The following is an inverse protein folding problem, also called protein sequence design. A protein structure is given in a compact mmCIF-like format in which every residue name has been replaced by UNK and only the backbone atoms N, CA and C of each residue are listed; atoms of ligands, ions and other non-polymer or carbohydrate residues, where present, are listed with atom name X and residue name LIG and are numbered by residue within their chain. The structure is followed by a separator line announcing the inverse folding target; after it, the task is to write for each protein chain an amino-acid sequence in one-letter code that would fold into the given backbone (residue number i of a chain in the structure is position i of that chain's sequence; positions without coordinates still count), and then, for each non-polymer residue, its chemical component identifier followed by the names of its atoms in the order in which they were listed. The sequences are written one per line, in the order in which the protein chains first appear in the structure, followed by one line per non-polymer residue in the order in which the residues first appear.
data_IF_751648658224
#
_entry.id   IF_751648658224
#
_cell.length_a   1.000
_cell.length_b   1.000
_cell.length_c   1.000
_cell.angle_alpha   90.00
_cell.angle_beta   90.00
_cell.angle_gamma   90.00
#
_symmetry.space_group_name_H-M   'P 1'
#
loop_
_entity.id
_entity.type
_entity.pdbx_description
1 polymer ?
#
# COMPACT_ATOMS: atom_id res chain seq x y z
N UNK A 1 -3.87 -1.77 -12.44
CA UNK A 1 -3.39 -0.87 -13.57
C UNK A 1 -4.15 -0.03 -14.77
N UNK A 2 -4.48 -0.99 -15.58
CA UNK A 2 -5.67 -0.64 -16.71
C UNK A 2 -6.83 0.39 -16.73
N UNK A 3 -7.17 -0.30 -15.43
CA UNK A 3 -8.44 0.96 -14.98
C UNK A 3 -7.75 2.76 -14.54
N UNK A 4 -6.49 2.56 -13.81
CA UNK A 4 -6.15 4.09 -14.58
C UNK A 4 -6.00 4.69 -15.38
N UNK A 5 -5.91 4.30 -16.11
CA UNK A 5 -5.27 4.35 -17.90
C UNK A 5 -6.58 4.51 -18.74
N UNK A 6 -7.58 3.90 -18.17
CA UNK A 6 -8.64 3.63 -19.11
C UNK A 6 -10.03 4.96 -18.95
N UNK A 7 -9.36 5.74 -17.90
CA UNK A 7 -10.74 6.83 -17.40
C UNK A 7 -9.94 8.09 -17.65
N UNK A 8 -9.40 8.21 -18.85
CA UNK A 8 -8.73 9.16 -19.32
C UNK A 8 -9.46 10.05 -20.36
N UNK A 9 -9.94 10.95 -20.42
CA UNK A 9 -10.68 11.41 -21.50
C UNK A 9 -9.52 11.82 -22.99
N UNK A 10 -10.05 12.08 -23.86
CA UNK A 10 -9.26 12.75 -25.25
C UNK A 10 -9.14 14.18 -24.71
N UNK A 11 -7.78 14.78 -24.85
CA UNK A 11 -7.59 16.04 -24.61
C UNK A 11 -7.27 16.51 -23.18
N UNK A 12 -7.12 15.68 -22.61
CA UNK A 12 -7.30 15.67 -20.72
C UNK A 12 -5.81 15.71 -20.46
N UNK A 13 -5.70 17.24 -19.83
CA UNK A 13 -4.16 17.57 -19.17
C UNK A 13 -3.91 16.64 -18.00
N UNK A 14 -3.05 15.71 -17.64
CA UNK A 14 -2.89 15.26 -16.69
C UNK A 14 -1.60 15.59 -16.29
N UNK A 15 -1.14 14.94 -14.40
CA UNK A 15 0.08 14.97 -14.20
C UNK A 15 0.47 14.30 -14.45
N UNK A 16 1.70 13.75 -15.21
CA UNK A 16 2.04 12.32 -15.38
C UNK A 16 2.70 11.84 -14.21
N UNK A 17 3.55 12.47 -12.83
CA UNK A 17 4.13 12.17 -12.29
C UNK A 17 2.96 11.24 -11.27
N UNK A 18 2.07 11.90 -10.75
CA UNK A 18 0.73 11.03 -10.11
C UNK A 18 0.48 10.13 -10.53
N UNK A 19 0.35 9.91 -11.80
CA UNK A 19 -0.52 8.64 -12.71
C UNK A 19 0.46 7.70 -12.26
N UNK A 20 1.58 7.81 -12.87
CA UNK A 20 3.17 6.78 -12.41
C UNK A 20 3.38 6.77 -11.25
N UNK A 21 2.73 7.45 -10.34
CA UNK A 21 3.15 6.83 -8.31
C UNK A 21 2.15 6.51 -8.41
N UNK A 22 0.64 6.55 -8.42
CA UNK A 22 -0.05 5.72 -8.09
C UNK A 22 -0.44 4.40 -8.73
N UNK A 23 0.24 3.95 -9.93
CA UNK A 23 0.24 2.83 -10.47
C UNK A 23 1.82 1.85 -10.18
N UNK A 24 2.43 2.26 -9.95
CA UNK A 24 3.60 1.95 -9.06
C UNK A 24 3.17 1.68 -7.58
N UNK A 25 2.63 2.83 -7.22
CA UNK A 25 1.79 1.97 -5.38
C UNK A 25 0.71 0.26 -5.78
N UNK A 26 0.11 0.79 -6.35
CA UNK A 26 -1.11 0.15 -6.89
C UNK A 26 -0.35 -1.55 -6.83
N UNK A 27 0.77 -1.51 -8.17
CA UNK A 27 1.22 -2.78 -8.30
C UNK A 27 2.31 -3.45 -7.33
N UNK A 28 2.95 -2.36 -6.24
CA UNK A 28 3.56 -3.11 -5.20
C UNK A 28 2.81 -3.64 -3.97
N UNK A 29 1.66 -2.80 -3.97
CA UNK A 29 0.37 -3.68 -2.71
C UNK A 29 0.07 -4.97 -3.36
N UNK A 30 -0.86 -4.91 -4.81
CA UNK A 30 -1.04 -6.14 -5.10
C UNK A 30 -0.04 -7.35 -5.37
N UNK A 31 0.98 -7.00 -5.74
CA UNK A 31 2.06 -8.21 -5.81
C UNK A 31 2.81 -8.33 -4.91
N UNK A 32 2.90 -7.65 -3.75
CA UNK A 32 4.07 -7.97 -2.96
C UNK A 32 3.24 -8.15 -1.48
N UNK A 33 1.91 -7.56 -1.17
CA UNK A 33 1.34 -7.94 -0.41
C UNK A 33 0.22 -9.42 -0.55
N UNK A 34 -0.36 -9.20 -1.64
CA UNK A 34 -0.96 -10.16 -2.18
C UNK A 34 -2.59 -10.07 -1.14
N UNK A 35 -2.91 -8.70 -1.09
CA UNK A 35 -3.94 -8.13 -0.41
C UNK A 35 -5.12 -8.00 -2.04
N UNK A 36 -6.33 -8.97 -1.48
CA UNK A 36 -7.39 -9.56 -2.86
C UNK A 36 -8.25 -8.36 -3.09
N UNK A 37 -8.69 -7.20 -1.71
CA UNK A 37 -10.02 -6.32 -1.91
C UNK A 37 -9.74 -5.20 -2.26
N UNK A 38 -10.42 -4.70 -3.28
CA UNK A 38 -9.88 -2.97 -3.91
C UNK A 38 -9.74 -2.13 -2.47
N UNK A 39 -10.32 -2.42 -1.64
CA UNK A 39 -10.76 -0.96 -0.38
C UNK A 39 -9.00 -1.01 0.46
N UNK A 40 -8.90 -2.56 1.21
CA UNK A 40 -7.75 -2.64 1.35
C UNK A 40 -6.07 -1.86 0.81
N UNK A 41 -6.34 -2.50 -0.72
CA UNK A 41 -5.42 -1.90 -2.02
C UNK A 41 -5.26 -0.22 -2.03
N UNK A 42 -6.97 0.52 -1.91
CA UNK A 42 -6.58 2.20 -1.69
C UNK A 42 -5.80 2.37 -0.41
N UNK A 43 -6.36 1.48 0.74
CA UNK A 43 -5.97 2.30 2.31
C UNK A 43 -4.06 2.07 2.08
N UNK A 44 -3.55 0.75 1.60
CA UNK A 44 -2.24 0.40 1.80
C UNK A 44 -1.63 1.72 0.29
N UNK A 45 -2.33 1.97 -0.80
CA UNK A 45 -1.75 2.84 -1.46
C UNK A 45 -1.37 4.36 -0.60
N UNK A 46 -2.76 4.84 -0.15
CA UNK A 46 -3.02 5.60 0.62
C UNK A 46 -1.57 6.44 2.15
N UNK A 47 -1.40 5.00 2.73
CA UNK A 47 -0.18 4.76 3.41
C UNK A 47 0.84 5.25 2.98
N UNK A 48 1.38 4.19 2.11
CA UNK A 48 2.71 3.86 0.98
C UNK A 48 2.92 5.61 0.37
N UNK A 49 1.72 6.27 0.00
CA UNK A 49 1.93 7.71 -0.59
C UNK A 49 2.23 8.79 0.59
N UNK A 50 1.72 8.33 1.54
CA UNK A 50 2.33 9.41 3.39
C UNK A 50 3.26 8.96 3.54
N UNK A 51 4.02 7.97 3.46
CA UNK A 51 5.44 7.35 3.48
C UNK A 51 6.14 8.29 2.62
N UNK A 52 5.93 7.78 1.57
CA UNK A 52 6.82 8.66 0.37
C UNK A 52 7.10 9.95 0.36
N UNK A 53 5.85 10.59 0.69
CA UNK A 53 6.01 12.07 1.17
C UNK A 53 6.89 12.69 2.35
N UNK A 54 7.13 11.69 3.04
CA UNK A 54 7.74 12.03 4.42
C UNK A 54 9.04 11.92 4.06
N UNK A 55 9.70 10.38 3.20
CA UNK A 55 10.75 10.71 2.52
C UNK A 55 11.67 11.81 2.54
N UNK A 56 10.62 12.56 1.64
CA UNK A 56 10.88 13.67 0.86
C UNK A 56 10.87 14.93 1.60
N UNK A 57 10.60 14.99 2.96
CA UNK A 57 10.35 16.09 3.74
C UNK A 57 11.14 16.37 4.91
N UNK A 58 11.30 17.66 5.11
CA UNK A 58 12.27 17.67 6.45
C UNK A 58 11.75 16.91 7.64
N UNK A 59 12.63 16.44 8.44
CA UNK A 59 12.37 15.03 9.38
C UNK A 59 11.83 16.04 10.75
N UNK A 60 10.92 16.45 10.72
CA UNK A 60 10.03 17.25 11.63
C UNK A 60 8.96 16.30 12.23
N UNK A 61 9.25 15.74 13.59
CA UNK A 61 7.76 14.48 14.02
C UNK A 61 7.25 15.46 14.98
N UNK A 62 6.40 16.48 14.63
CA UNK A 62 5.15 17.32 15.04
C UNK A 62 3.94 16.96 14.30
N UNK A 63 2.72 17.22 14.94
CA UNK A 63 0.97 17.30 14.24
C UNK A 63 1.56 17.92 13.19
N UNK A 64 0.53 17.99 12.43
CA UNK A 64 0.89 18.74 11.16
C UNK A 64 1.90 18.52 10.03
N UNK A 65 3.33 18.07 10.71
CA UNK A 65 4.26 18.04 9.64
C UNK A 65 3.88 16.47 8.63
N UNK A 66 4.29 16.75 7.21
CA UNK A 66 4.27 15.72 6.64
C UNK A 66 5.21 14.07 7.21
N UNK A 67 6.19 14.40 7.56
CA UNK A 67 7.18 13.78 8.52
C UNK A 67 5.98 12.89 9.53
N UNK A 68 5.60 13.50 10.39
CA UNK A 68 4.95 12.78 11.56
C UNK A 68 3.78 12.19 10.45
N UNK A 69 3.46 12.33 9.56
CA UNK A 69 2.20 11.68 9.33
C UNK A 69 2.90 10.72 8.06
N UNK A 70 3.64 11.19 7.69
CA UNK A 70 5.01 9.19 7.29
C UNK A 70 4.91 8.39 8.43
N UNK A 71 5.33 8.97 9.41
CA UNK A 71 5.76 7.90 10.23
C UNK A 71 4.58 6.90 11.22
N UNK A 72 3.38 7.78 10.97
CA UNK A 72 2.04 7.30 11.21
C UNK A 72 1.59 6.17 10.25
N UNK A 73 1.97 6.44 8.70
CA UNK A 73 1.70 5.84 7.52
C UNK A 73 2.78 4.22 7.73
N UNK A 74 3.88 4.50 8.39
CA UNK A 74 4.98 3.49 8.35
C UNK A 74 4.46 2.64 9.44
N UNK A 75 4.09 2.53 10.40
CA UNK A 75 3.57 2.04 11.76
C UNK A 75 2.27 0.97 11.02
N UNK A 76 1.45 1.81 10.43
CA UNK A 76 0.39 1.10 9.78
C UNK A 76 0.79 0.26 8.83
N UNK A 77 1.95 0.60 7.95
CA UNK A 77 2.07 -0.82 6.80
C UNK A 77 2.87 -2.02 7.58
N UNK A 78 3.78 -1.26 8.49
CA UNK A 78 4.70 -2.41 9.07
C UNK A 78 3.47 -3.77 9.75
N UNK A 79 2.18 -2.96 10.68
CA UNK A 79 1.23 -3.77 11.58
C UNK A 79 0.83 -4.40 10.45
N UNK A 80 -0.19 -3.65 9.03
CA UNK A 80 -0.71 -4.75 8.22
C UNK A 80 0.40 -6.06 7.41
N UNK A 81 1.76 -5.68 7.34
CA UNK A 81 2.38 -6.54 6.66
C UNK A 81 2.67 -7.74 7.47
N UNK A 82 2.82 -7.42 8.99
CA UNK A 82 3.03 -8.86 10.18
C UNK A 82 1.90 -9.19 10.34
N UNK A 83 0.91 -8.93 10.45
CA UNK A 83 -0.74 -9.60 10.32
C UNK A 83 -0.89 -10.63 9.05
N UNK A 84 -0.39 -10.15 7.83
CA UNK A 84 -0.71 -10.69 6.52
C UNK A 84 0.54 -12.32 6.93
N UNK A 85 1.48 -11.41 7.06
CA UNK A 85 2.69 -12.73 7.42
C UNK A 85 2.28 -13.68 8.74
N UNK A 86 1.77 -13.40 9.56
CA UNK A 86 0.77 -14.74 10.33
C UNK A 86 -0.13 -15.36 10.48
N UNK A 87 -1.14 -14.69 9.25
CA UNK A 87 -2.42 -15.55 8.78
C UNK A 87 -1.77 -16.37 8.02
N UNK A 88 -0.84 -16.04 7.00
CA UNK A 88 -0.31 -16.92 6.42
C UNK A 88 0.46 -17.95 6.78
N UNK A 89 0.86 -18.07 7.73
CA UNK A 89 1.78 -19.00 8.72
C UNK A 89 1.10 -19.87 9.34
N UNK A 90 -0.32 -19.18 10.15
CA UNK A 90 -1.71 -20.12 10.37
C UNK A 90 -2.02 -21.09 9.54
N UNK A 91 -2.68 -20.39 8.22
CA UNK A 91 -2.67 -20.88 6.87
C UNK A 91 -2.29 -22.91 6.89
N UNK A 92 -1.09 -22.12 6.46
CA UNK A 92 0.24 -23.62 6.28
C UNK A 92 -0.05 -24.08 7.51
N UNK A 93 0.10 -23.78 8.80
CA UNK A 93 0.08 -24.90 9.99
C UNK A 93 -1.15 -25.43 9.84
N UNK A 94 -2.12 -25.10 9.57
CA UNK A 94 -3.84 -26.13 9.30
C UNK A 94 -3.63 -26.74 8.03
N UNK A 95 -2.76 -26.13 7.15
CA UNK A 95 -3.26 -27.38 6.05
C UNK A 95 -2.14 -28.50 6.08
N UNK A 96 -0.81 -28.36 7.08
CA UNK A 96 0.09 -29.55 7.50
C UNK A 96 -0.93 -30.45 8.48
N UNK A 97 -1.55 -29.87 8.73
CA UNK A 97 -2.32 -30.70 10.39
C UNK A 97 -3.70 -32.19 9.45
N UNK A 98 -4.39 -31.01 8.25
CA UNK A 98 -5.57 -31.66 7.71
C UNK A 98 -4.99 -32.58 6.84
N UNK A 99 -3.51 -32.59 6.20
CA UNK A 99 -3.11 -33.89 5.16
C UNK A 99 -2.44 -34.58 6.38
N UNK A 100 -2.85 -34.63 7.41
CA UNK A 100 -1.88 -35.83 8.55
C UNK A 100 -3.20 -36.50 9.39
N UNK A 101 -4.66 -35.92 8.85
CA UNK A 101 -5.59 -37.18 9.02
C UNK A 101 -5.93 -37.68 8.37
#
# INVERSE_FOLDING_TARGET
MLQTLSNFKDGEVVLLQDICRKVAIHLMVNQLLGVSSQSEVNEMSQFFSDFVDGCLSVPINLPGFTYHKAMKARKEIICKINKTIEKRLQNKAASDESMLV
#
